data_IF_338288359275
#
_entry.id   IF_338288359275
#
_cell.length_a   1.000
_cell.length_b   1.000
_cell.length_c   1.000
_cell.angle_alpha   90.00
_cell.angle_beta   90.00
_cell.angle_gamma   90.00
#
_symmetry.space_group_name_H-M   'P 1'
#
loop_
_entity.id
_entity.type
_entity.pdbx_description
1 polymer ?
#
# COMPACT_ATOMS: atom_id res chain seq x y z
N UNK A 1 -10.09 6.64 -66.12
CA UNK A 1 -9.39 7.70 -64.93
C UNK A 1 -10.56 7.86 -63.43
N UNK A 2 -9.71 7.17 -62.69
CA UNK A 2 -10.12 6.59 -61.19
C UNK A 2 -9.72 8.05 -60.82
N UNK A 3 -10.06 8.66 -60.24
CA UNK A 3 -10.13 10.65 -59.60
C UNK A 3 -9.56 9.84 -58.23
N UNK A 4 -8.60 10.15 -58.23
CA UNK A 4 -7.78 9.89 -56.24
C UNK A 4 -8.37 11.27 -55.50
N UNK A 5 -9.75 11.40 -54.80
CA UNK A 5 -10.39 12.21 -53.97
C UNK A 5 -10.30 10.85 -52.56
N UNK A 6 -9.18 10.85 -52.31
CA UNK A 6 -8.94 10.76 -50.84
C UNK A 6 -9.05 11.44 -49.86
N UNK A 7 -10.36 11.55 -48.93
CA UNK A 7 -10.69 12.68 -48.61
C UNK A 7 -9.95 13.04 -47.52
N UNK A 8 -9.37 14.22 -47.21
CA UNK A 8 -7.98 14.44 -46.13
C UNK A 8 -8.78 14.52 -44.99
N UNK A 9 -8.58 13.47 -44.25
CA UNK A 9 -9.00 13.55 -42.25
C UNK A 9 -8.35 14.25 -42.28
N UNK A 10 -9.00 15.49 -41.88
CA UNK A 10 -8.58 16.14 -40.66
C UNK A 10 -8.83 15.99 -39.10
N UNK A 11 -7.64 15.11 -39.11
CA UNK A 11 -7.19 14.71 -37.57
C UNK A 11 -6.42 15.53 -37.27
N UNK A 12 -7.17 16.74 -36.64
CA UNK A 12 -7.20 17.66 -35.59
C UNK A 12 -7.54 16.75 -34.52
N UNK A 13 -6.48 16.79 -33.40
CA UNK A 13 -6.07 16.61 -32.45
C UNK A 13 -7.05 16.86 -31.43
N UNK A 14 -8.53 16.31 -31.28
CA UNK A 14 -9.24 16.91 -30.18
C UNK A 14 -8.67 15.68 -28.82
N UNK A 15 -7.16 15.45 -28.57
CA UNK A 15 -7.17 14.28 -27.75
C UNK A 15 -6.64 15.24 -26.65
N UNK A 16 -6.93 16.77 -26.34
CA UNK A 16 -6.42 17.61 -25.43
C UNK A 16 -7.69 17.58 -24.10
N UNK A 17 -9.07 17.14 -24.54
CA UNK A 17 -9.96 16.91 -23.53
C UNK A 17 -10.32 16.23 -22.70
N UNK A 18 -8.90 15.65 -21.78
CA UNK A 18 -9.34 15.07 -20.20
C UNK A 18 -10.49 15.17 -19.63
N UNK A 19 -11.70 14.58 -20.05
CA UNK A 19 -12.85 14.36 -19.45
C UNK A 19 -12.43 13.72 -18.36
N UNK A 20 -12.70 13.72 -16.96
CA UNK A 20 -12.72 13.13 -15.74
C UNK A 20 -14.25 12.72 -15.88
N UNK A 21 -14.56 11.45 -15.50
CA UNK A 21 -15.84 11.26 -15.12
C UNK A 21 -15.89 10.79 -14.02
N UNK A 22 -17.07 10.65 -13.29
CA UNK A 22 -17.12 10.49 -12.01
C UNK A 22 -18.32 9.31 -12.22
N UNK A 23 -18.45 8.27 -11.86
CA UNK A 23 -19.03 7.18 -11.40
C UNK A 23 -19.52 6.43 -10.08
N UNK A 24 -20.89 6.48 -9.83
CA UNK A 24 -21.24 5.73 -8.47
C UNK A 24 -21.55 4.46 -8.75
N UNK A 25 -21.08 3.80 -7.27
CA UNK A 25 -21.12 2.47 -7.09
C UNK A 25 -20.61 1.31 -8.05
N UNK A 26 -19.13 1.74 -7.96
CA UNK A 26 -17.95 0.73 -8.28
C UNK A 26 -17.66 -0.12 -9.47
N UNK A 27 -16.71 0.08 -10.00
CA UNK A 27 -16.81 -0.78 -11.78
C UNK A 27 -15.53 -0.93 -11.78
N UNK A 28 -14.79 -1.55 -13.45
CA UNK A 28 -13.52 -1.69 -13.70
C UNK A 28 -13.91 -0.14 -15.01
N UNK A 29 -13.21 0.75 -15.05
CA UNK A 29 -13.25 1.13 -16.50
C UNK A 29 -12.34 1.03 -17.91
N UNK A 30 -13.34 0.28 -18.90
CA UNK A 30 -12.61 0.29 -19.99
C UNK A 30 -12.21 0.90 -20.95
N UNK A 31 -13.10 2.10 -21.03
CA UNK A 31 -12.65 3.11 -21.72
C UNK A 31 -10.85 4.32 -21.47
N UNK A 32 -11.07 5.14 -22.95
CA UNK A 32 -10.04 5.74 -22.35
C UNK A 32 -9.84 6.94 -21.62
N UNK A 33 -11.06 6.95 -20.90
CA UNK A 33 -11.66 8.13 -20.07
C UNK A 33 -11.11 8.13 -18.72
N UNK A 34 -10.36 9.10 -18.03
CA UNK A 34 -10.02 8.65 -16.40
C UNK A 34 -11.42 8.68 -15.63
N UNK A 35 -11.73 7.77 -14.94
CA UNK A 35 -12.98 7.67 -14.14
C UNK A 35 -12.51 7.75 -12.91
N UNK A 36 -13.20 8.34 -12.00
CA UNK A 36 -13.09 8.27 -10.81
C UNK A 36 -14.31 7.48 -10.04
N UNK A 37 -13.90 6.67 -9.37
CA UNK A 37 -15.39 5.68 -8.92
C UNK A 37 -15.22 5.83 -7.41
N UNK A 38 -16.81 6.15 -6.86
CA UNK A 38 -17.12 6.46 -5.74
C UNK A 38 -18.52 5.36 -5.52
N UNK A 39 -17.84 4.68 -4.51
CA UNK A 39 -18.82 3.78 -3.62
C UNK A 39 -18.79 3.93 -2.44
N UNK A 40 -20.60 3.61 -1.54
CA UNK A 40 -20.12 3.32 0.22
C UNK A 40 -19.37 2.30 0.60
N UNK A 41 -19.00 2.83 1.90
CA UNK A 41 -18.04 1.96 2.28
C UNK A 41 -18.04 2.14 3.86
N UNK A 42 -18.60 0.79 4.33
CA UNK A 42 -18.51 0.39 5.98
C UNK A 42 -17.36 -0.44 6.58
N UNK A 43 -16.87 -0.32 7.64
CA UNK A 43 -16.09 -0.92 8.47
C UNK A 43 -16.57 -0.99 10.34
N UNK A 44 -15.68 -2.04 10.10
CA UNK A 44 -16.13 -2.28 11.91
C UNK A 44 -14.11 -2.42 12.86
N UNK A 45 -14.01 -1.39 13.77
CA UNK A 45 -12.85 -1.36 14.37
C UNK A 45 -13.54 -1.39 16.10
N UNK A 46 -12.58 -1.85 16.84
CA UNK A 46 -12.94 -2.48 18.16
C UNK A 46 -13.15 -0.68 18.74
N UNK A 47 -12.37 -0.19 18.82
CA UNK A 47 -12.13 1.37 19.52
C UNK A 47 -13.02 2.59 18.15
N UNK A 48 -13.10 2.19 17.01
CA UNK A 48 -13.52 3.18 16.53
C UNK A 48 -15.33 3.19 15.53
N UNK A 49 -15.72 1.69 16.15
CA UNK A 49 -17.12 1.42 16.06
C UNK A 49 -17.02 0.85 14.93
N UNK A 50 -18.76 0.86 14.44
CA UNK A 50 -19.28 1.09 13.13
C UNK A 50 -18.20 2.37 12.33
N UNK A 51 -17.68 2.20 11.41
CA UNK A 51 -17.31 3.77 10.66
C UNK A 51 -17.86 3.03 9.15
N UNK A 52 -18.41 4.40 9.11
CA UNK A 52 -19.01 4.50 7.45
C UNK A 52 -18.51 5.92 6.95
N UNK A 53 -18.40 5.29 5.41
CA UNK A 53 -17.95 6.29 4.58
C UNK A 53 -18.13 5.92 2.94
N UNK A 54 -16.92 6.66 2.69
CA UNK A 54 -16.95 6.27 1.10
C UNK A 54 -15.53 5.60 0.53
N UNK A 55 -15.51 4.83 -0.78
CA UNK A 55 -14.36 4.48 -1.15
C UNK A 55 -14.02 5.00 -2.85
N UNK A 56 -12.79 5.63 -2.97
CA UNK A 56 -12.92 6.59 -4.32
C UNK A 56 -11.83 5.94 -4.52
N UNK A 57 -11.95 5.56 -5.74
CA UNK A 57 -10.92 5.17 -6.47
C UNK A 57 -10.64 5.56 -8.55
N UNK A 58 -9.78 5.10 -8.65
CA UNK A 58 -9.40 5.13 -10.38
C UNK A 58 -8.97 4.33 -11.02
N UNK A 59 -8.86 2.48 -10.27
CA UNK A 59 -9.06 1.69 -10.85
C UNK A 59 -9.74 1.92 -12.44
N UNK A 60 -9.04 1.33 -13.49
CA UNK A 60 -9.02 1.00 -15.16
C UNK A 60 -8.45 -0.23 -15.43
N UNK A 61 -8.78 -0.44 -16.76
CA UNK A 61 -8.04 -1.64 -17.73
C UNK A 61 -8.58 -0.98 -19.10
N UNK A 62 -7.09 -0.96 -19.55
CA UNK A 62 -5.97 -0.74 -18.94
C UNK A 62 -5.71 -0.18 -17.58
N UNK A 63 -4.62 -0.80 -17.33
CA UNK A 63 -3.77 0.53 -15.90
C UNK A 63 -3.31 1.93 -16.20
N UNK A 64 -3.84 2.49 -15.28
CA UNK A 64 -2.95 3.76 -15.33
C UNK A 64 -1.97 3.96 -14.81
N UNK A 65 -0.79 4.71 -15.00
CA UNK A 65 0.57 4.67 -14.27
C UNK A 65 0.01 5.43 -13.24
N UNK A 66 -0.97 6.10 -12.97
CA UNK A 66 -1.19 6.52 -11.64
C UNK A 66 -2.47 5.96 -11.15
N UNK A 67 -2.37 5.51 -9.88
CA UNK A 67 -3.53 4.93 -9.47
C UNK A 67 -3.66 5.29 -7.98
N UNK A 68 -4.76 5.58 -7.15
CA UNK A 68 -5.48 6.19 -6.19
C UNK A 68 -6.43 4.95 -5.54
N UNK A 69 -6.79 4.88 -4.31
CA UNK A 69 -7.59 4.17 -3.48
C UNK A 69 -7.68 5.22 -2.25
N UNK A 70 -8.35 6.10 -1.93
CA UNK A 70 -8.96 6.67 -0.36
C UNK A 70 -10.60 6.35 -0.37
N UNK A 71 -10.33 5.74 0.68
CA UNK A 71 -11.15 5.47 1.98
C UNK A 71 -11.83 5.90 3.29
N UNK A 72 -12.02 7.80 2.86
CA UNK A 72 -12.38 8.53 4.31
C UNK A 72 -13.79 8.06 5.03
N UNK A 73 -13.83 7.77 6.13
CA UNK A 73 -14.78 7.46 7.05
C UNK A 73 -14.78 7.82 8.07
N UNK A 74 -16.11 8.13 9.14
CA UNK A 74 -16.38 8.51 10.02
C UNK A 74 -16.76 7.78 11.17
N UNK A 75 -16.11 7.10 12.00
CA UNK A 75 -15.99 5.98 13.44
C UNK A 75 -17.36 6.64 14.26
N UNK A 76 -17.94 5.77 14.49
CA UNK A 76 -19.67 6.14 15.24
C UNK A 76 -18.75 6.51 17.03
N UNK A 77 -18.14 5.77 17.23
CA UNK A 77 -17.63 5.32 19.18
C UNK A 77 -16.39 6.92 18.92
N UNK A 78 -15.31 6.69 18.38
CA UNK A 78 -14.51 7.32 18.62
C UNK A 78 -14.76 8.93 17.81
N UNK A 79 -15.85 9.32 17.32
CA UNK A 79 -16.37 10.15 16.50
C UNK A 79 -15.34 11.08 15.86
N UNK A 80 -14.15 9.83 15.46
CA UNK A 80 -13.33 10.57 14.61
C UNK A 80 -13.22 10.46 13.11
N UNK A 81 -13.08 11.08 12.01
CA UNK A 81 -12.32 10.87 10.90
C UNK A 81 -11.59 9.71 10.89
N UNK A 82 -11.34 8.83 10.43
CA UNK A 82 -10.95 7.94 9.99
C UNK A 82 -10.29 7.16 8.77
N UNK A 83 -9.71 6.32 8.48
CA UNK A 83 -9.62 5.90 7.36
C UNK A 83 -7.95 5.75 6.70
N UNK A 84 -8.13 5.26 5.16
CA UNK A 84 -6.37 4.72 4.88
C UNK A 84 -6.42 5.69 3.30
N UNK A 85 -5.54 6.00 2.43
CA UNK A 85 -5.39 6.19 0.99
C UNK A 85 -4.24 5.40 0.87
N UNK A 86 -4.26 4.79 -0.43
CA UNK A 86 -3.29 4.25 -1.07
C UNK A 86 -2.93 5.03 -2.27
N UNK A 87 -1.47 5.80 -2.94
CA UNK A 87 -1.19 6.28 -3.91
C UNK A 87 -0.07 5.38 -4.28
N UNK A 88 0.00 5.23 -5.93
CA UNK A 88 0.39 4.19 -6.75
C UNK A 88 0.93 4.94 -7.72
N UNK A 89 1.98 5.68 -8.18
CA UNK A 89 2.23 5.76 -9.43
C UNK A 89 3.80 4.38 -10.41
N UNK A 90 3.30 4.27 -11.55
CA UNK A 90 4.38 3.18 -12.18
C UNK A 90 4.91 4.42 -13.31
N UNK A 91 6.29 4.29 -13.30
CA UNK A 91 7.04 4.87 -14.42
C UNK A 91 7.82 3.48 -14.90
N UNK A 92 7.51 3.39 -16.49
CA UNK A 92 8.24 2.45 -17.62
C UNK A 92 9.56 3.14 -17.33
N UNK A 93 10.91 2.30 -17.61
CA UNK A 93 11.80 2.58 -18.39
C UNK A 93 12.12 2.11 -19.67
N UNK A 94 12.58 2.32 -20.70
CA UNK A 94 12.82 1.54 -21.80
C UNK A 94 14.52 1.94 -21.45
N UNK A 95 15.38 0.90 -22.72
CA UNK A 95 17.04 0.82 -22.48
C UNK A 95 17.71 0.63 -21.12
N UNK A 96 16.97 0.13 -20.03
CA UNK A 96 17.82 0.37 -18.64
C UNK A 96 17.34 -1.13 -18.07
N UNK A 97 18.60 -1.69 -17.27
CA UNK A 97 18.62 -2.55 -16.38
C UNK A 97 17.53 -2.48 -15.40
N UNK A 98 16.53 -1.31 -15.22
CA UNK A 98 15.15 -1.24 -14.21
C UNK A 98 14.32 -1.15 -15.65
N UNK A 99 13.41 -2.06 -15.29
CA UNK A 99 12.12 -2.21 -16.32
C UNK A 99 11.86 -0.84 -15.91
N UNK A 100 10.78 -0.93 -14.60
CA UNK A 100 9.88 0.17 -14.09
C UNK A 100 10.27 0.38 -12.16
N UNK A 101 10.03 1.09 -12.18
CA UNK A 101 10.02 2.02 -11.09
C UNK A 101 8.48 2.37 -10.24
N UNK A 102 7.80 1.84 -8.89
CA UNK A 102 7.00 2.11 -8.46
C UNK A 102 7.10 3.04 -7.42
N UNK A 103 6.20 3.85 -7.16
CA UNK A 103 6.28 4.93 -6.22
C UNK A 103 4.63 4.67 -5.22
N UNK A 104 5.17 4.06 -4.18
CA UNK A 104 3.62 4.40 -3.07
C UNK A 104 3.77 5.14 -2.11
N UNK A 105 2.79 5.66 -1.82
CA UNK A 105 2.06 6.31 -0.91
C UNK A 105 1.13 5.45 0.16
N UNK A 106 1.41 5.07 1.22
CA UNK A 106 0.42 4.52 2.33
C UNK A 106 0.15 5.73 3.60
N UNK A 107 -1.51 5.97 3.54
CA UNK A 107 -1.83 6.73 4.60
C UNK A 107 -3.06 5.91 5.64
N UNK A 108 -2.59 5.86 6.65
CA UNK A 108 -3.71 5.11 7.83
C UNK A 108 -4.02 6.28 9.12
N UNK A 109 -4.92 6.44 9.30
CA UNK A 109 -5.87 6.88 10.62
C UNK A 109 -6.63 6.58 11.01
N UNK A 110 -6.15 5.29 12.53
CA UNK A 110 -7.54 4.69 12.97
C UNK A 110 -7.22 4.75 14.30
N UNK A 111 -8.51 4.32 14.96
CA UNK A 111 -8.44 4.59 16.66
C UNK A 111 -7.35 2.81 16.89
N UNK A 112 -7.02 3.17 18.04
CA UNK A 112 -5.93 2.16 18.72
C UNK A 112 -5.88 1.24 20.15
N UNK A 113 -6.26 2.84 21.00
CA UNK A 113 -6.73 2.41 22.18
C UNK A 113 -8.20 3.23 22.55
N UNK A 114 -8.18 2.78 23.59
CA UNK A 114 -9.54 4.01 24.79
C UNK A 114 -9.47 3.65 25.92
N UNK A 115 -9.44 4.72 26.78
CA UNK A 115 -9.87 4.44 28.30
C UNK A 115 -11.33 4.90 28.91
N UNK A 116 -11.46 3.79 29.44
CA UNK A 116 -12.74 3.88 29.90
C UNK A 116 -12.77 3.62 31.70
N UNK A 117 -12.92 4.90 32.06
CA UNK A 117 -13.42 5.26 33.18
C UNK A 117 -14.92 5.98 34.19
N UNK A 118 -15.80 4.87 34.77
CA UNK A 118 -16.79 5.03 35.03
C UNK A 118 -17.23 6.86 35.67
N UNK A 119 -17.55 7.68 35.04
CA UNK A 119 -17.83 8.73 35.63
C UNK A 119 -17.31 10.04 34.89
N UNK A 120 -15.95 9.32 33.86
CA UNK A 120 -15.31 10.21 32.95
C UNK A 120 -15.60 9.96 31.66
N UNK A 121 -15.59 11.03 30.87
CA UNK A 121 -15.62 11.26 29.29
C UNK A 121 -14.06 9.75 28.78
N UNK A 122 -15.19 9.31 27.84
CA UNK A 122 -14.84 7.88 27.14
C UNK A 122 -13.81 8.56 25.81
N UNK A 123 -12.35 8.76 26.38
CA UNK A 123 -11.15 9.01 25.29
C UNK A 123 -10.57 7.74 24.67
N UNK A 124 -10.25 8.43 23.73
CA UNK A 124 -9.64 7.24 22.73
C UNK A 124 -9.25 7.97 21.59
N UNK A 125 -7.92 7.54 21.61
CA UNK A 125 -6.31 7.35 21.08
C UNK A 125 -6.23 7.08 19.49
N UNK A 126 -5.86 7.75 18.62
CA UNK A 126 -5.48 7.20 17.16
C UNK A 126 -4.26 7.15 16.80
N UNK A 127 -3.84 6.46 16.12
CA UNK A 127 -2.45 6.94 15.61
C UNK A 127 -2.38 7.61 14.17
N UNK A 128 -1.60 7.79 13.42
CA UNK A 128 -1.12 8.25 12.25
C UNK A 128 -0.41 7.39 11.30
N UNK A 129 -0.61 6.92 10.48
CA UNK A 129 0.90 5.84 9.46
C UNK A 129 1.10 6.81 8.13
N UNK A 130 1.99 7.40 7.84
CA UNK A 130 2.86 7.52 6.47
C UNK A 130 3.53 6.66 6.06
N UNK A 131 3.55 5.99 5.06
CA UNK A 131 4.69 4.90 4.18
C UNK A 131 4.68 5.24 3.18
N UNK A 132 5.93 6.19 2.61
CA UNK A 132 6.43 6.33 1.17
C UNK A 132 7.07 5.29 1.22
N UNK A 133 6.63 4.56 -0.06
CA UNK A 133 7.47 3.06 -0.65
C UNK A 133 7.46 3.53 -2.06
N UNK A 134 9.49 3.21 -2.86
CA UNK A 134 9.59 3.27 -3.89
C UNK A 134 10.55 1.82 -3.97
N UNK A 135 9.92 1.00 -5.46
CA UNK A 135 9.96 -0.07 -5.52
C UNK A 135 10.58 -0.14 -7.18
N UNK A 136 12.25 -0.90 -7.02
CA UNK A 136 12.87 -0.91 -8.21
C UNK A 136 12.76 -2.45 -8.95
N UNK A 137 11.93 -2.75 -9.84
CA UNK A 137 12.01 -3.68 -10.61
C UNK A 137 13.13 -3.99 -11.86
N UNK A 138 14.07 -5.17 -11.95
CA UNK A 138 15.11 -5.32 -12.23
C UNK A 138 14.12 -6.37 -14.32
N UNK A 139 14.83 -5.76 -15.00
CA UNK A 139 14.30 -6.26 -15.99
C UNK A 139 14.91 -7.42 -16.55
N UNK A 140 14.04 -8.83 -16.71
CA UNK A 140 14.60 -9.95 -16.35
C UNK A 140 15.56 -10.36 -17.75
N UNK A 141 16.47 -11.26 -17.77
CA UNK A 141 17.51 -11.66 -18.67
C UNK A 141 16.73 -11.85 -20.03
N UNK A 142 15.87 -12.45 -19.99
CA UNK A 142 15.01 -12.84 -21.08
C UNK A 142 13.37 -13.27 -20.92
N UNK A 143 13.37 -12.52 -21.70
CA UNK A 143 11.44 -12.72 -21.78
C UNK A 143 10.45 -14.45 -21.63
N UNK A 144 12.02 -14.97 -21.25
CA UNK A 144 11.83 -16.64 -20.83
C UNK A 144 11.54 -16.86 -19.58
N UNK A 145 12.45 -16.21 -19.08
CA UNK A 145 13.29 -15.87 -17.59
C UNK A 145 11.78 -15.90 -16.68
N UNK A 146 11.79 -16.74 -15.91
CA UNK A 146 11.06 -17.17 -14.53
C UNK A 146 10.78 -16.21 -13.10
N UNK A 147 12.35 -15.75 -13.01
CA UNK A 147 12.93 -15.49 -12.11
C UNK A 147 12.86 -13.80 -12.04
N UNK A 148 12.88 -12.67 -11.50
CA UNK A 148 12.72 -11.46 -11.43
C UNK A 148 13.02 -10.90 -9.87
N UNK A 149 13.75 -9.89 -10.21
CA UNK A 149 14.67 -9.33 -8.69
C UNK A 149 13.80 -7.81 -8.52
N UNK A 150 13.78 -7.27 -7.23
CA UNK A 150 12.87 -6.18 -6.56
C UNK A 150 13.93 -5.75 -5.90
N UNK A 151 14.13 -4.33 -5.70
CA UNK A 151 14.69 -3.40 -4.66
C UNK A 151 13.49 -2.61 -4.14
N UNK A 152 13.01 -2.16 -2.82
CA UNK A 152 12.02 -1.60 -2.03
C UNK A 152 13.20 -0.95 -1.35
N UNK A 153 12.71 0.37 -0.89
CA UNK A 153 13.00 1.49 0.33
C UNK A 153 11.66 2.02 0.60
N UNK A 154 11.25 1.76 2.19
CA UNK A 154 10.21 1.94 2.36
C UNK A 154 10.29 3.19 3.66
N UNK A 155 10.03 4.30 3.74
CA UNK A 155 9.71 5.00 5.07
C UNK A 155 8.78 4.63 5.96
N UNK A 156 8.81 4.68 7.34
CA UNK A 156 7.39 4.74 8.31
C UNK A 156 7.85 5.72 9.03
N UNK A 157 6.61 6.30 9.14
CA UNK A 157 6.33 7.76 10.02
C UNK A 157 5.05 7.55 10.33
N UNK A 158 5.11 7.50 12.15
CA UNK A 158 4.00 6.60 12.67
C UNK A 158 3.98 7.89 13.75
N UNK A 159 2.76 8.33 14.30
CA UNK A 159 2.50 9.46 15.37
C UNK A 159 1.36 8.29 15.34
N UNK A 160 1.83 8.35 17.84
CA UNK A 160 0.72 7.64 18.31
C UNK A 160 0.51 8.64 19.07
N UNK A 161 -0.77 8.38 19.71
CA UNK A 161 -1.06 9.16 21.16
C UNK A 161 -1.25 8.20 22.03
N UNK A 162 -0.44 8.63 23.03
CA UNK A 162 -0.48 8.30 24.44
C UNK A 162 -1.37 8.94 25.78
N UNK A 163 -1.64 7.88 26.90
CA UNK A 163 -2.41 8.42 27.97
C UNK A 163 -1.46 8.85 29.22
N UNK A 164 -1.61 10.05 29.34
CA UNK A 164 -0.92 10.68 30.47
C UNK A 164 -2.10 10.44 31.75
N UNK A 165 -1.21 9.87 32.85
CA UNK A 165 -2.28 9.70 34.30
C UNK A 165 -1.72 10.60 35.20
N UNK A 166 -2.46 11.21 35.70
CA UNK A 166 -2.08 12.16 36.97
C UNK A 166 -0.95 11.25 37.87
N UNK A 167 -0.47 12.09 38.85
CA UNK A 167 0.24 11.62 40.26
C UNK A 167 -0.96 10.57 40.97
N UNK A 168 -1.66 10.89 40.92
CA UNK A 168 -2.87 10.02 41.50
C UNK A 168 -3.26 8.98 40.58
N UNK A 169 -2.90 8.68 39.19
CA UNK A 169 -3.28 7.32 38.60
C UNK A 169 -5.16 7.66 38.66
N UNK A 170 -5.99 8.80 38.91
CA UNK A 170 -7.14 8.90 38.81
C UNK A 170 -8.00 9.21 37.36
N UNK A 171 -7.34 10.20 36.72
CA UNK A 171 -8.25 10.60 35.41
C UNK A 171 -6.98 10.17 34.23
N UNK A 172 -7.07 9.51 33.18
CA UNK A 172 -5.96 9.53 31.67
C UNK A 172 -6.58 10.94 30.93
N UNK A 173 -5.60 11.46 30.96
CA UNK A 173 -5.34 12.37 29.92
C UNK A 173 -4.93 12.25 28.77
N UNK A 174 -5.15 12.72 27.45
CA UNK A 174 -4.75 12.62 25.74
C UNK A 174 -2.92 13.14 26.59
N UNK A 175 -1.87 12.36 25.82
CA UNK A 175 -0.64 12.76 26.22
C UNK A 175 -0.41 13.31 24.78
N UNK A 176 0.80 14.02 24.72
CA UNK A 176 1.61 14.52 23.80
C UNK A 176 1.73 12.99 22.55
N UNK A 177 1.83 13.31 21.37
CA UNK A 177 2.02 13.15 19.99
C UNK A 177 3.19 12.41 20.26
N UNK A 178 3.72 11.14 20.13
CA UNK A 178 5.07 10.71 19.78
C UNK A 178 5.43 10.08 18.31
N UNK A 179 6.28 10.29 17.92
CA UNK A 179 6.59 10.31 16.81
C UNK A 179 8.19 9.17 16.59
N UNK A 180 7.58 7.95 15.60
CA UNK A 180 7.88 6.80 15.70
C UNK A 180 8.93 6.96 14.22
N UNK A 181 9.97 7.04 13.71
CA UNK A 181 10.20 7.05 12.53
C UNK A 181 11.23 6.00 12.56
N UNK A 182 10.72 5.34 11.40
CA UNK A 182 12.07 3.98 10.86
C UNK A 182 12.08 3.51 9.24
N UNK A 183 13.41 3.18 8.52
CA UNK A 183 13.48 3.03 7.12
C UNK A 183 12.97 1.27 7.36
N UNK A 184 12.64 0.56 5.93
CA UNK A 184 12.98 -0.67 5.66
C UNK A 184 13.86 -0.60 4.07
N UNK A 185 14.90 -1.25 3.99
CA UNK A 185 15.22 -2.07 2.76
C UNK A 185 15.27 -3.09 2.25
N UNK A 186 14.77 -3.67 0.99
CA UNK A 186 14.17 -4.67 0.97
C UNK A 186 15.05 -5.37 -0.83
N UNK A 187 15.24 -6.66 -0.37
CA UNK A 187 15.99 -7.02 -1.84
C UNK A 187 15.31 -8.59 -1.79
N UNK A 188 14.24 -8.79 -2.74
CA UNK A 188 13.09 -9.75 -3.20
C UNK A 188 13.99 -10.52 -4.50
N UNK A 189 13.90 -11.75 -4.48
CA UNK A 189 14.44 -12.49 -5.70
C UNK A 189 12.85 -13.63 -5.86
N UNK A 190 12.18 -13.45 -6.80
CA UNK A 190 11.09 -14.55 -7.00
C UNK A 190 11.11 -15.18 -8.07
N UNK A 191 11.08 -16.77 -7.97
CA UNK A 191 11.16 -17.40 -9.45
C UNK A 191 9.85 -17.87 -9.69
N UNK A 192 8.96 -17.68 -10.65
CA UNK A 192 7.60 -17.76 -10.82
C UNK A 192 7.03 -18.68 -11.80
N UNK A 193 8.03 -19.71 -11.80
CA UNK A 193 7.81 -21.21 -12.71
C UNK A 193 6.55 -22.02 -11.92
N UNK A 194 6.06 -22.67 -13.15
CA UNK A 194 4.63 -23.40 -12.44
C UNK A 194 5.20 -24.37 -11.41
N UNK A 195 6.38 -25.24 -11.65
CA UNK A 195 6.88 -26.11 -11.14
C UNK A 195 7.93 -26.19 -10.20
N UNK A 196 7.87 -26.01 -9.20
CA UNK A 196 9.11 -25.76 -7.61
C UNK A 196 9.04 -24.06 -7.74
N UNK A 197 8.12 -23.62 -7.70
CA UNK A 197 8.56 -21.71 -7.62
C UNK A 197 9.37 -21.77 -6.18
N UNK A 198 10.06 -20.46 -5.68
CA UNK A 198 10.63 -19.92 -4.82
C UNK A 198 10.45 -18.35 -4.67
N UNK A 199 10.85 -17.88 -3.35
CA UNK A 199 10.98 -16.57 -3.11
C UNK A 199 11.65 -16.29 -2.32
N UNK A 200 12.63 -15.55 -2.15
CA UNK A 200 14.07 -15.22 -1.31
C UNK A 200 13.98 -13.79 -0.93
N UNK A 201 13.79 -13.64 0.16
CA UNK A 201 13.73 -11.60 0.43
C UNK A 201 14.77 -11.93 2.13
N UNK A 202 15.51 -10.90 1.69
CA UNK A 202 16.11 -10.01 2.58
C UNK A 202 15.66 -8.56 3.14
N UNK A 203 15.48 -8.44 4.42
CA UNK A 203 15.25 -7.26 5.02
C UNK A 203 16.37 -6.89 6.01
N UNK A 204 16.24 -4.97 5.98
CA UNK A 204 16.69 -4.51 6.55
C UNK A 204 16.02 -3.42 7.49
N UNK A 205 16.01 -3.43 8.37
CA UNK A 205 15.17 -2.22 9.22
C UNK A 205 16.38 -1.47 10.11
N UNK A 206 15.71 0.04 9.90
CA UNK A 206 16.83 1.66 10.91
C UNK A 206 15.66 1.80 11.50
N UNK A 207 15.15 1.86 12.99
CA UNK A 207 14.88 3.03 13.36
C UNK A 207 16.09 3.81 14.45
N UNK A 208 15.33 4.38 15.34
CA UNK A 208 16.15 5.64 16.25
C UNK A 208 16.88 4.63 17.17
N UNK A 209 15.98 3.68 17.60
CA UNK A 209 16.61 2.90 18.86
C UNK A 209 16.82 1.10 18.48
N UNK A 210 16.74 0.53 16.77
CA UNK A 210 17.07 -0.80 16.51
C UNK A 210 17.22 -0.18 15.50
N UNK A 211 18.02 -1.68 15.23
CA UNK A 211 18.07 -2.22 13.73
C UNK A 211 17.73 -3.68 13.52
N UNK A 212 17.44 -4.74 12.75
CA UNK A 212 17.02 -5.44 12.44
C UNK A 212 17.51 -5.68 10.71
N UNK A 213 18.07 -6.91 10.74
CA UNK A 213 18.34 -7.80 9.85
C UNK A 213 17.43 -9.39 9.82
N UNK A 214 16.63 -9.58 8.28
CA UNK A 214 16.30 -10.44 8.31
C UNK A 214 16.37 -11.32 6.98
N UNK A 215 16.07 -12.75 6.77
CA UNK A 215 15.74 -13.12 5.47
C UNK A 215 14.96 -14.14 5.68
N UNK A 216 13.74 -14.39 4.21
CA UNK A 216 12.99 -15.41 4.52
C UNK A 216 13.40 -15.86 2.82
N UNK A 217 13.26 -17.61 3.22
CA UNK A 217 12.86 -18.11 1.85
C UNK A 217 11.78 -19.23 2.20
N UNK A 218 11.04 -18.90 1.10
CA UNK A 218 9.78 -20.13 0.76
C UNK A 218 9.65 -20.59 -0.49
N UNK A 219 9.42 -21.75 -0.04
CA UNK A 219 10.01 -23.00 -1.47
C UNK A 219 8.51 -23.94 -1.37
N UNK A 220 8.41 -23.97 -3.01
CA UNK A 220 6.81 -25.02 -2.77
C UNK A 220 7.27 -26.05 -3.61
N UNK A 221 7.49 -27.56 -3.42
CA UNK A 221 7.87 -28.50 -3.94
C UNK A 221 6.79 -29.48 -4.25
N UNK A 222 6.77 -29.34 -5.92
CA UNK A 222 5.59 -30.25 -6.48
C UNK A 222 5.82 -31.46 -6.58
N UNK A 223 5.23 -32.50 -5.70
CA UNK A 223 5.67 -34.15 -5.95
C UNK A 223 3.94 -34.63 -6.50
N UNK A 224 3.82 -34.49 -7.53
CA UNK A 224 2.73 -34.68 -7.94
C UNK A 224 1.82 -33.74 -9.28
N UNK A 225 1.85 -34.06 -10.37
CA UNK A 225 1.30 -33.84 -11.34
C UNK A 225 -0.53 -33.19 -11.00
N UNK A 226 -0.96 -33.43 -10.37
CA UNK A 226 -2.32 -33.44 -9.63
C UNK A 226 -2.25 -32.64 -8.89
N UNK A 227 -1.34 -31.23 -8.50
CA UNK A 227 -1.45 -30.11 -7.44
C UNK A 227 -1.04 -30.55 -6.52
N UNK A 228 -0.54 -31.05 -5.84
CA UNK A 228 -0.02 -31.87 -4.67
C UNK A 228 1.46 -31.17 -4.44
N UNK A 229 1.71 -30.34 -3.20
CA UNK A 229 2.60 -29.54 -3.10
C UNK A 229 2.87 -29.91 -1.62
N UNK A 230 4.48 -29.52 -1.79
CA UNK A 230 5.14 -29.28 0.06
C UNK A 230 5.17 -28.06 -0.01
N UNK A 231 5.51 -27.09 0.88
CA UNK A 231 5.69 -25.91 1.18
C UNK A 231 6.45 -25.63 2.54
N UNK A 232 7.50 -25.47 1.79
CA UNK A 232 8.61 -25.04 3.17
C UNK A 232 8.93 -23.55 3.28
N UNK A 233 8.81 -22.97 4.14
CA UNK A 233 9.34 -21.47 5.08
C UNK A 233 10.82 -21.62 5.97
N UNK A 234 11.71 -21.39 5.60
CA UNK A 234 13.04 -20.80 6.55
C UNK A 234 12.51 -19.19 6.92
N UNK A 235 13.01 -18.76 8.04
CA UNK A 235 13.33 -17.61 8.33
C UNK A 235 14.44 -17.64 9.56
N UNK A 236 15.47 -16.44 9.03
CA UNK A 236 15.69 -16.00 10.14
C UNK A 236 16.41 -14.67 10.02
N UNK A 237 16.72 -14.64 11.58
CA UNK A 237 16.84 -12.95 11.78
C UNK A 237 17.61 -11.99 13.00
N UNK A 238 18.20 -11.12 13.05
CA UNK A 238 18.85 -10.83 14.27
C UNK A 238 18.26 -9.26 14.31
N UNK A 239 17.96 -9.47 15.44
CA UNK A 239 17.77 -7.69 15.95
C UNK A 239 18.48 -7.07 17.07
N UNK A 240 18.53 -5.83 16.56
CA UNK A 240 19.83 -5.31 17.39
C UNK A 240 19.24 -3.68 18.10
N UNK A 241 19.86 -3.40 19.28
CA UNK A 241 19.15 -2.50 20.05
C UNK A 241 20.49 -1.69 20.15
N UNK A 242 19.89 0.09 19.50
CA UNK A 242 20.79 0.76 19.49
C UNK A 242 20.80 1.26 20.95
N UNK A 243 22.06 1.81 21.01
CA UNK A 243 21.79 3.10 22.56
C UNK A 243 21.23 4.28 22.03
N UNK A 244 21.03 4.86 22.92
CA UNK A 244 19.89 6.38 22.67
C UNK A 244 21.70 7.22 22.99
#
# INVERSE_FOLDING_TARGET
FISNDIPDINLKNNFNKKYYGVNAFGGINYSKQKTIWISPFAGLNRYDGIMVGAILHNVSVPENPFKFIIAPMFGTRSKNLVGHATFNYTKHLTNSIIENIDFFLYLKSYGFSRSYIPGFEKTSLNYQKVAPEVVFNFRRPSYRSSVSHSISLKGYYITEQDFKYDSLFTVPEVGNRENNIYGKLSYNIRDSRLINPYNVRFEGQLGKTFAKISATANYKFNYSLKGKAFYARAYAGKFFKLSD
#
